data_IF_432883726847
#
_entry.id   IF_432883726847
#
_cell.length_a   1.000
_cell.length_b   1.000
_cell.length_c   1.000
_cell.angle_alpha   90.00
_cell.angle_beta   90.00
_cell.angle_gamma   90.00
#
_symmetry.space_group_name_H-M   'P 1'
#
loop_
_entity.id
_entity.type
_entity.pdbx_description
1 polymer ?
#
# COMPACT_ATOMS: atom_id res chain seq x y z
N UNK A 1 -31.46 10.23 -35.34
CA UNK A 1 -31.47 9.61 -34.07
C UNK A 1 -31.07 8.85 -34.11
N UNK A 2 -29.69 8.22 -33.40
CA UNK A 2 -29.89 7.09 -32.02
C UNK A 2 -28.83 7.62 -31.48
N UNK A 3 -28.35 7.77 -30.50
CA UNK A 3 -27.63 8.30 -29.14
C UNK A 3 -27.36 7.33 -28.29
N UNK A 4 -27.03 6.14 -27.97
CA UNK A 4 -26.56 5.36 -27.49
C UNK A 4 -25.74 3.78 -27.67
N UNK A 5 -24.69 3.66 -27.31
CA UNK A 5 -24.19 3.27 -25.89
C UNK A 5 -23.14 3.69 -25.47
N UNK A 6 -21.86 4.39 -24.87
CA UNK A 6 -20.83 5.06 -24.65
C UNK A 6 -20.88 5.57 -23.23
N UNK A 7 -21.26 4.52 -22.03
CA UNK A 7 -20.84 4.69 -20.88
C UNK A 7 -20.93 3.46 -20.24
N UNK A 8 -19.83 2.48 -20.18
CA UNK A 8 -19.02 1.79 -19.24
C UNK A 8 -17.81 1.31 -19.85
N UNK A 9 -17.02 2.45 -18.94
CA UNK A 9 -15.51 1.81 -18.67
C UNK A 9 -14.58 2.66 -18.66
N UNK A 10 -15.27 3.56 -17.72
CA UNK A 10 -14.50 4.83 -16.96
C UNK A 10 -13.85 5.14 -15.98
N UNK A 11 -14.62 4.44 -14.85
CA UNK A 11 -15.22 4.18 -13.14
C UNK A 11 -13.83 2.75 -12.84
N UNK A 12 -13.29 1.74 -13.39
CA UNK A 12 -12.36 0.81 -13.50
C UNK A 12 -11.25 1.47 -13.50
N UNK A 13 -10.55 2.62 -13.71
CA UNK A 13 -9.42 3.15 -13.86
C UNK A 13 -9.09 4.17 -13.27
N UNK A 14 -9.87 4.12 -11.92
CA UNK A 14 -9.19 5.26 -11.00
C UNK A 14 -8.02 5.08 -10.08
N UNK A 15 -7.07 5.72 -9.77
CA UNK A 15 -6.23 5.42 -9.01
C UNK A 15 -6.53 4.52 -7.60
N UNK A 16 -7.59 5.00 -6.94
CA UNK A 16 -8.15 4.02 -5.84
C UNK A 16 -8.49 2.18 -6.11
N UNK A 17 -9.17 2.65 -7.51
CA UNK A 17 -9.37 0.87 -7.71
C UNK A 17 -8.05 0.45 -8.77
N UNK A 18 -7.04 0.93 -9.17
CA UNK A 18 -5.55 0.64 -9.57
C UNK A 18 -5.41 0.17 -8.26
N UNK A 19 -4.91 1.10 -7.34
CA UNK A 19 -4.33 0.62 -6.58
C UNK A 19 -4.81 -0.48 -5.01
N UNK A 20 -6.10 -0.15 -4.99
CA UNK A 20 -6.34 -1.31 -4.17
C UNK A 20 -6.61 -3.01 -5.02
N UNK A 21 -6.56 -2.75 -6.41
CA UNK A 21 -6.10 -4.32 -7.08
C UNK A 21 -4.89 -4.87 -7.26
N UNK A 22 -3.77 -3.42 -7.45
CA UNK A 22 -2.52 -4.09 -6.90
C UNK A 22 -2.18 -4.42 -6.10
N UNK A 23 -2.59 -4.06 -4.37
CA UNK A 23 -2.59 -4.25 -3.01
C UNK A 23 -2.86 -5.63 -3.20
N UNK A 24 -4.36 -6.25 -3.49
CA UNK A 24 -4.81 -7.23 -3.15
C UNK A 24 -4.24 -8.17 -4.39
N UNK A 25 -3.84 -7.81 -5.51
CA UNK A 25 -2.67 -9.05 -6.42
C UNK A 25 -1.56 -9.09 -5.84
N UNK A 26 -0.96 -8.31 -5.06
CA UNK A 26 0.55 -8.26 -4.26
C UNK A 26 0.48 -9.22 -3.28
N UNK A 27 -0.76 -9.42 -2.13
CA UNK A 27 -1.16 -9.76 -1.06
C UNK A 27 -1.14 -11.53 -1.56
N UNK A 28 -2.19 -11.14 -2.75
CA UNK A 28 -2.17 -13.22 -2.99
C UNK A 28 -1.07 -13.98 -3.43
N UNK A 29 0.31 -13.18 -3.72
CA UNK A 29 1.54 -13.88 -3.86
C UNK A 29 2.00 -14.62 -2.92
N UNK A 30 2.48 -15.81 -3.03
CA UNK A 30 3.66 -16.26 -1.99
C UNK A 30 4.60 -15.81 -1.25
N UNK A 31 4.72 -16.11 -0.17
CA UNK A 31 5.91 -15.04 0.55
C UNK A 31 5.27 -13.65 0.68
N UNK A 32 4.67 -12.79 0.04
CA UNK A 32 4.43 -11.59 0.08
C UNK A 32 3.79 -11.30 1.65
N UNK A 33 2.28 -11.79 1.67
CA UNK A 33 1.91 -11.94 2.54
C UNK A 33 3.14 -12.27 4.04
N UNK A 34 3.67 -12.84 4.34
CA UNK A 34 4.56 -13.19 5.11
C UNK A 34 5.69 -12.32 5.55
N UNK A 35 5.97 -11.60 4.41
CA UNK A 35 7.25 -10.82 4.25
C UNK A 35 6.57 -9.55 5.15
N UNK A 36 5.45 -8.71 4.08
CA UNK A 36 4.77 -7.60 4.60
C UNK A 36 4.33 -7.85 6.41
N UNK A 37 3.96 -8.79 6.98
CA UNK A 37 3.66 -9.68 8.08
C UNK A 37 5.21 -9.61 8.88
N UNK A 38 5.80 -10.04 8.28
CA UNK A 38 7.36 -10.24 9.18
C UNK A 38 7.96 -8.54 9.32
N UNK A 39 8.26 -7.70 8.02
CA UNK A 39 8.29 -6.38 8.57
C UNK A 39 7.19 -5.35 8.97
N UNK A 40 6.04 -5.60 9.06
CA UNK A 40 4.70 -4.88 10.13
C UNK A 40 5.02 -5.31 11.56
N UNK A 41 5.20 -6.51 11.93
CA UNK A 41 5.64 -7.06 12.99
C UNK A 41 6.92 -6.62 14.14
N UNK A 42 8.41 -7.28 12.88
CA UNK A 42 9.43 -6.58 13.53
C UNK A 42 9.92 -4.69 13.40
N UNK A 43 9.14 -4.15 12.72
CA UNK A 43 9.39 -2.35 12.82
C UNK A 43 8.34 -1.52 12.52
N UNK A 44 7.18 -2.63 12.82
CA UNK A 44 6.12 -1.49 13.05
C UNK A 44 5.35 -0.54 11.88
N UNK A 45 6.35 -1.28 10.84
CA UNK A 45 6.19 -0.05 8.93
C UNK A 45 4.15 -0.60 9.00
N UNK A 46 4.20 0.72 8.21
CA UNK A 46 3.15 1.12 7.38
C UNK A 46 2.99 -0.03 6.06
N UNK A 47 2.48 -0.94 5.91
CA UNK A 47 2.20 -1.83 4.58
C UNK A 47 1.75 -1.50 3.44
N UNK A 48 0.44 -0.34 4.26
CA UNK A 48 -0.18 0.30 2.83
C UNK A 48 0.52 1.46 2.55
N UNK A 49 1.94 1.86 3.20
CA UNK A 49 2.50 2.84 2.75
C UNK A 49 3.66 1.77 1.79
N UNK A 50 3.91 1.07 1.77
CA UNK A 50 5.04 -0.06 1.66
C UNK A 50 4.67 -0.44 -0.01
N UNK A 51 3.09 -0.84 0.38
CA UNK A 51 2.66 -0.89 -1.21
C UNK A 51 2.07 -0.20 -2.08
N UNK A 52 2.06 1.07 -1.41
CA UNK A 52 1.82 2.39 -2.66
C UNK A 52 3.00 2.64 -3.19
N UNK A 53 4.08 2.69 -2.29
CA UNK A 53 5.82 3.25 -3.08
C UNK A 53 5.94 2.38 -3.84
N UNK A 54 5.66 0.74 -3.84
CA UNK A 54 5.94 -0.17 -5.17
C UNK A 54 4.64 0.00 -6.13
N UNK A 55 3.41 0.21 -6.02
CA UNK A 55 2.27 0.89 -7.26
C UNK A 55 3.19 1.65 -7.91
N UNK A 56 3.29 3.00 -7.44
CA UNK A 56 4.10 4.15 -7.72
C UNK A 56 5.42 3.79 -8.96
N UNK A 57 6.27 2.71 -8.51
CA UNK A 57 7.60 2.53 -9.15
C UNK A 57 5.99 1.72 -10.42
N UNK A 58 5.65 0.75 -10.35
CA UNK A 58 4.85 0.12 -11.01
C UNK A 58 4.56 1.05 -12.08
N UNK A 59 3.78 1.94 -11.85
CA UNK A 59 3.52 3.13 -12.99
C UNK A 59 4.45 4.15 -13.44
N UNK A 60 6.14 3.50 -13.26
CA UNK A 60 7.07 3.95 -13.64
C UNK A 60 7.36 5.37 -13.21
N UNK A 61 7.25 5.89 -11.68
CA UNK A 61 7.38 6.96 -11.19
C UNK A 61 8.21 6.50 -9.87
N UNK A 62 8.96 7.54 -9.16
CA UNK A 62 9.44 7.27 -7.87
C UNK A 62 9.06 7.90 -6.73
N UNK A 63 8.78 7.74 -5.56
CA UNK A 63 8.68 8.79 -4.33
C UNK A 63 10.05 9.55 -3.77
N UNK A 64 9.83 10.17 -4.18
CA UNK A 64 11.02 11.21 -3.14
C UNK A 64 11.24 11.16 -1.81
N UNK A 65 12.04 11.47 -0.96
CA UNK A 65 11.94 11.40 0.60
C UNK A 65 10.87 12.35 0.74
N UNK A 66 10.44 13.31 -0.07
CA UNK A 66 9.70 14.33 0.84
C UNK A 66 8.04 13.61 -0.07
N UNK A 67 7.77 13.24 -1.02
CA UNK A 67 6.72 12.20 -1.27
C UNK A 67 6.62 11.26 -0.23
N UNK A 68 7.72 10.19 0.12
CA UNK A 68 6.83 9.50 1.51
C UNK A 68 6.67 10.37 2.53
N UNK A 69 7.14 11.21 2.79
CA UNK A 69 7.15 12.04 4.12
C UNK A 69 5.21 12.58 3.97
N UNK A 70 5.29 13.52 2.87
CA UNK A 70 3.59 13.47 2.65
C UNK A 70 2.68 12.25 3.03
N UNK A 71 3.33 11.31 2.02
CA UNK A 71 2.21 9.86 1.93
C UNK A 71 2.08 9.23 3.41
N UNK A 72 3.15 9.49 4.49
CA UNK A 72 2.90 9.34 5.32
C UNK A 72 1.78 10.38 6.21
N UNK A 73 2.60 11.41 6.43
CA UNK A 73 1.29 12.35 7.02
C UNK A 73 0.07 12.28 6.75
N UNK A 74 0.00 11.82 5.73
CA UNK A 74 -1.38 11.98 4.87
C UNK A 74 -1.99 10.72 5.84
N UNK A 75 -1.74 10.16 5.89
CA UNK A 75 -2.22 8.86 6.61
C UNK A 75 -2.23 8.35 8.24
N UNK A 76 -0.78 9.54 8.89
CA UNK A 76 -0.79 9.24 10.30
C UNK A 76 -2.04 9.12 11.11
N UNK A 77 -2.71 10.17 11.20
CA UNK A 77 -3.74 10.28 12.21
C UNK A 77 -4.74 8.89 12.12
N UNK A 78 -4.73 8.55 10.88
CA UNK A 78 -6.06 7.21 10.62
C UNK A 78 -5.26 6.37 10.99
N UNK A 79 -4.01 6.07 10.69
CA UNK A 79 -3.26 4.76 10.99
C UNK A 79 -2.93 4.65 12.54
N UNK A 80 -2.96 5.91 13.05
CA UNK A 80 -2.33 5.72 14.72
C UNK A 80 -3.83 6.10 15.40
N UNK A 81 -5.00 6.36 15.19
CA UNK A 81 -6.09 6.26 15.36
C UNK A 81 -7.06 5.35 15.41
N UNK A 82 -6.75 4.56 14.01
CA UNK A 82 -8.19 3.37 14.01
C UNK A 82 -6.95 2.07 13.32
N UNK A 83 -6.10 2.36 12.41
CA UNK A 83 -6.02 0.88 12.07
C UNK A 83 -4.84 0.59 13.05
N UNK A 84 -4.09 0.59 14.32
CA UNK A 84 -2.90 0.29 14.77
C UNK A 84 -3.62 0.11 16.38
N UNK A 85 -5.13 0.64 16.70
CA UNK A 85 -5.78 0.72 17.84
C UNK A 85 -6.72 -0.86 17.21
N UNK A 86 -7.03 -1.38 16.29
CA UNK A 86 -7.91 -2.31 15.79
C UNK A 86 -6.90 -3.18 15.12
N UNK A 87 -5.79 -3.62 15.07
CA UNK A 87 -4.32 -4.25 14.83
C UNK A 87 -3.94 -4.72 16.05
N UNK A 88 -3.80 -4.07 17.28
CA UNK A 88 -3.25 -4.51 18.34
C UNK A 88 -5.19 -5.11 19.50
N UNK A 89 -5.77 -4.69 19.17
CA UNK A 89 -7.01 -6.10 20.11
C UNK A 89 -7.41 -6.71 18.74
N UNK A 90 -6.93 -7.07 17.92
CA UNK A 90 -6.55 -8.30 16.72
C UNK A 90 -6.06 -8.92 17.48
N UNK A 91 -5.02 -8.75 17.70
CA UNK A 91 -3.32 -9.63 18.05
C UNK A 91 -3.53 -10.42 19.49
N UNK A 92 -4.61 -9.27 20.61
CA UNK A 92 -5.06 -9.68 21.57
C UNK A 92 -6.18 -10.62 21.43
N UNK A 93 -6.94 -10.89 20.64
CA UNK A 93 -7.87 -12.00 20.42
C UNK A 93 -7.35 -13.06 19.88
N UNK A 94 -6.28 -12.99 19.21
CA UNK A 94 -5.89 -13.90 18.26
C UNK A 94 -5.68 -15.41 18.55
N UNK A 95 -5.33 -15.58 19.76
CA UNK A 95 -5.52 -16.95 20.60
C UNK A 95 -6.44 -17.08 22.25
N UNK A 96 -7.27 -16.42 22.08
CA UNK A 96 -8.54 -16.69 22.78
C UNK A 96 -9.92 -17.10 22.27
N UNK A 97 -10.17 -18.25 22.42
CA UNK A 97 -10.99 -18.96 21.73
C UNK A 97 -12.46 -18.52 22.20
N UNK A 98 -12.19 -17.82 23.06
CA UNK A 98 -13.89 -17.32 23.76
C UNK A 98 -14.58 -15.64 22.78
N UNK A 99 -12.95 -15.24 22.17
CA UNK A 99 -13.52 -14.19 21.49
C UNK A 99 -13.29 -14.20 19.97
N UNK A 100 -13.28 -15.63 19.63
CA UNK A 100 -13.58 -16.17 18.18
C UNK A 100 -14.16 -15.10 16.91
N UNK A 101 -15.81 -14.94 17.29
CA UNK A 101 -16.32 -14.07 16.77
C UNK A 101 -16.25 -12.80 17.01
N UNK A 102 -15.44 -12.16 17.80
CA UNK A 102 -14.74 -10.49 18.14
C UNK A 102 -13.63 -10.48 17.18
N UNK A 103 -12.86 -11.77 17.06
CA UNK A 103 -11.32 -11.55 16.62
C UNK A 103 -11.95 -11.17 14.92
N UNK A 104 -12.76 -12.23 14.12
CA UNK A 104 -13.14 -12.12 12.92
C UNK A 104 -13.80 -11.04 12.41
N UNK A 105 -14.97 -10.40 13.62
CA UNK A 105 -15.00 -9.12 12.69
C UNK A 105 -13.85 -8.17 13.06
N UNK A 106 -13.25 -8.04 13.96
CA UNK A 106 -12.26 -7.14 14.16
C UNK A 106 -11.17 -7.11 13.33
N UNK A 107 -10.90 -8.14 12.54
CA UNK A 107 -9.99 -8.82 11.31
C UNK A 107 -10.83 -8.20 10.35
N UNK A 108 -12.17 -8.13 9.48
CA UNK A 108 -12.35 -7.78 8.66
C UNK A 108 -12.43 -5.95 9.07
N UNK A 109 -12.52 -5.59 10.12
CA UNK A 109 -12.98 -4.10 10.05
C UNK A 109 -11.76 -3.40 9.89
N UNK A 110 -10.45 -4.14 10.29
CA UNK A 110 -8.85 -3.55 9.70
C UNK A 110 -8.22 -3.25 8.70
N UNK A 111 -9.04 -4.53 7.97
CA UNK A 111 -8.95 -4.86 6.45
C UNK A 111 -9.45 -3.54 5.95
N UNK A 112 -10.70 -3.04 6.56
CA UNK A 112 -11.67 -2.19 5.53
C UNK A 112 -11.24 -0.77 6.15
N UNK A 113 -10.34 -0.47 6.96
CA UNK A 113 -9.92 0.55 8.03
C UNK A 113 -8.35 0.85 6.78
N UNK A 114 -7.67 -0.45 6.46
CA UNK A 114 -6.32 -0.69 5.74
C UNK A 114 -6.64 0.03 4.35
N UNK A 115 -8.03 -0.27 3.79
CA UNK A 115 -8.48 0.24 2.25
C UNK A 115 -8.51 1.11 2.52
N UNK A 116 -9.23 1.83 3.40
CA UNK A 116 -9.51 3.57 3.27
C UNK A 116 -8.13 4.02 3.89
N UNK A 117 -6.65 3.74 4.35
CA UNK A 117 -5.91 4.16 4.55
C UNK A 117 -4.99 3.88 2.96
N UNK A 118 -5.41 3.05 1.72
CA UNK A 118 -4.78 2.83 0.57
C UNK A 118 -5.82 4.14 -0.20
N UNK A 119 -7.36 4.41 -0.41
CA UNK A 119 -8.11 5.53 -0.53
C UNK A 119 -7.32 6.89 -0.42
N UNK A 120 -6.83 7.24 0.87
CA UNK A 120 -6.05 8.14 1.30
C UNK A 120 -5.06 8.48 0.59
N UNK A 121 -4.15 7.34 0.26
CA UNK A 121 -2.98 7.38 -0.77
C UNK A 121 -3.28 7.46 -1.96
N UNK A 122 -4.32 6.80 -2.57
CA UNK A 122 -4.86 7.16 -3.97
C UNK A 122 -5.45 8.58 -4.74
N UNK A 123 -5.87 9.40 -3.34
CA UNK A 123 -6.04 10.57 -3.21
C UNK A 123 -4.98 11.25 -3.56
N UNK A 124 -4.08 11.41 -2.81
CA UNK A 124 -2.86 12.71 -2.91
C UNK A 124 -2.10 12.40 -4.20
N UNK A 125 -2.20 10.80 -4.26
CA UNK A 125 -1.24 10.44 -6.06
C UNK A 125 -2.15 11.39 -7.00
N UNK A 126 -3.92 11.42 -7.15
CA UNK A 126 -4.52 11.93 -7.72
C UNK A 126 -4.40 13.60 -7.91
N UNK A 127 -4.13 14.16 -6.70
CA UNK A 127 -4.19 15.62 -5.97
C UNK A 127 -2.44 15.83 -6.94
N UNK A 128 -1.83 15.18 -6.91
CA UNK A 128 0.11 15.33 -7.47
C UNK A 128 0.14 15.36 -8.69
N UNK A 129 -0.77 14.91 -9.21
CA UNK A 129 -0.45 14.40 -10.70
C UNK A 129 -1.84 14.89 -11.14
N UNK A 130 -2.88 15.49 -11.20
CA UNK A 130 -3.82 16.08 -11.76
C UNK A 130 -4.77 14.89 -12.68
N UNK A 131 -5.39 15.33 -13.01
CA UNK A 131 -6.67 14.80 -13.95
C UNK A 131 -5.67 13.89 -15.39
N UNK A 132 -4.50 14.50 -15.79
CA UNK A 132 -3.67 13.96 -16.46
C UNK A 132 -2.51 12.59 -15.66
N UNK A 133 -2.49 11.34 -16.65
CA UNK A 133 -1.84 10.20 -16.87
C UNK A 133 -0.66 10.50 -16.81
N UNK A 134 0.21 11.68 -16.88
CA UNK A 134 1.71 11.55 -17.21
C UNK A 134 2.01 11.41 -15.12
N UNK A 135 2.07 9.89 -15.17
CA UNK A 135 3.89 9.93 -14.81
C UNK A 135 5.08 11.07 -14.84
N UNK A 136 5.41 11.42 -13.80
CA UNK A 136 6.35 12.70 -13.97
C UNK A 136 7.69 11.23 -14.38
N UNK A 137 8.02 11.31 -15.41
CA UNK A 137 8.59 10.19 -16.62
C UNK A 137 10.10 10.21 -16.04
N UNK A 138 10.05 9.24 -14.85
CA UNK A 138 11.51 8.90 -15.24
C UNK A 138 12.13 8.26 -16.32
N UNK A 139 12.97 9.03 -16.74
CA UNK A 139 12.86 9.10 -18.16
C UNK A 139 13.89 7.66 -18.62
N UNK A 140 13.83 6.40 -17.72
CA UNK A 140 13.82 5.38 -17.90
C UNK A 140 13.62 4.17 -16.72
N UNK A 141 13.00 3.67 -16.92
CA UNK A 141 12.23 2.47 -15.71
C UNK A 141 12.92 0.76 -16.44
N UNK A 142 13.82 0.51 -15.82
CA UNK A 142 14.69 -1.05 -15.29
C UNK A 142 13.82 -1.01 -14.16
N UNK A 143 13.91 -2.53 -14.05
CA UNK A 143 14.01 -3.72 -13.07
C UNK A 143 14.43 -2.65 -11.35
N UNK A 144 15.10 -1.63 -11.39
CA UNK A 144 16.55 -1.41 -10.40
C UNK A 144 15.36 -0.33 -9.46
N UNK A 145 14.35 0.28 -10.28
CA UNK A 145 13.67 1.15 -9.44
C UNK A 145 12.99 0.89 -8.31
N UNK A 146 12.60 -0.58 -8.18
CA UNK A 146 11.99 -0.76 -6.90
C UNK A 146 13.01 -1.08 -5.73
N UNK A 147 13.95 -1.58 -6.26
CA UNK A 147 15.04 -1.85 -5.19
C UNK A 147 15.32 -0.31 -4.77
N UNK A 148 15.81 0.57 -5.40
CA UNK A 148 15.87 1.62 -5.03
C UNK A 148 15.56 2.14 -4.27
N UNK A 149 13.52 2.03 -4.50
CA UNK A 149 12.80 2.33 -3.74
C UNK A 149 12.36 2.25 -2.49
N UNK A 150 12.75 1.22 -2.48
CA UNK A 150 12.60 0.17 -0.97
C UNK A 150 13.75 0.48 0.15
N UNK A 151 15.16 0.60 -0.78
CA UNK A 151 15.90 1.40 -0.03
C UNK A 151 15.62 2.82 0.42
N UNK A 152 15.40 3.88 -0.12
CA UNK A 152 14.72 4.87 0.27
C UNK A 152 13.71 4.70 1.45
N UNK A 153 12.91 3.58 1.21
CA UNK A 153 11.37 3.85 2.02
C UNK A 153 12.17 3.27 3.07
N UNK A 154 12.98 2.42 3.24
CA UNK A 154 14.07 1.91 4.46
C UNK A 154 14.89 2.80 5.12
N UNK A 155 15.61 3.51 4.62
CA UNK A 155 16.10 4.78 5.35
C UNK A 155 14.76 6.04 5.67
N UNK A 156 13.90 6.02 4.98
CA UNK A 156 12.69 7.02 5.61
C UNK A 156 12.62 6.18 6.97
N UNK A 157 12.31 5.06 6.93
CA UNK A 157 11.89 4.33 8.26
C UNK A 157 13.03 4.16 9.40
N UNK A 158 14.34 4.54 9.04
CA UNK A 158 15.50 4.40 9.71
C UNK A 158 16.09 3.12 9.76
N UNK A 159 15.56 2.00 8.79
CA UNK A 159 16.21 0.58 8.79
C UNK A 159 17.44 0.41 8.12
N UNK A 160 18.06 -0.78 8.28
CA UNK A 160 18.76 -1.46 7.16
C UNK A 160 18.51 -1.25 5.99
N UNK A 161 19.67 -0.84 4.61
CA UNK A 161 19.26 -1.10 3.26
C UNK A 161 18.27 -2.62 3.21
N UNK A 162 18.50 -3.46 3.47
CA UNK A 162 18.21 -4.74 3.49
C UNK A 162 16.60 -4.83 4.02
N UNK A 163 16.30 -4.19 5.01
CA UNK A 163 15.34 -4.44 5.81
C UNK A 163 14.08 -5.01 4.73
N UNK A 164 14.12 -4.37 3.77
CA UNK A 164 12.40 -4.95 2.38
C UNK A 164 13.67 -6.20 1.51
N UNK A 165 14.53 -6.89 1.83
CA UNK A 165 14.96 -7.83 0.79
C UNK A 165 13.92 -8.69 0.58
N UNK A 166 13.31 -9.23 1.52
CA UNK A 166 12.17 -10.73 1.74
C UNK A 166 11.47 -10.18 0.66
N UNK A 167 10.68 -8.95 1.38
CA UNK A 167 9.43 -8.39 0.43
C UNK A 167 10.03 -7.97 -1.34
N UNK A 168 11.00 -7.61 -2.01
CA UNK A 168 11.70 -7.16 -3.02
C UNK A 168 11.19 -8.19 -3.74
N UNK A 169 11.91 -9.32 -3.13
CA UNK A 169 12.48 -10.59 -3.71
C UNK A 169 10.57 -11.50 -4.03
N UNK A 170 9.86 -11.50 -2.93
CA UNK A 170 8.62 -12.13 -3.30
C UNK A 170 7.75 -10.99 -4.11
N UNK A 171 8.15 -9.95 -4.18
CA UNK A 171 6.71 -8.91 -5.37
C UNK A 171 7.65 -8.93 -6.44
N UNK A 172 9.16 -9.14 -7.07
CA UNK A 172 9.39 -9.81 -8.30
C UNK A 172 9.32 -10.98 -8.81
N UNK A 173 8.67 -11.61 -7.83
CA UNK A 173 8.22 -13.08 -8.53
C UNK A 173 6.72 -13.25 -8.70
N UNK A 174 6.18 -12.17 -9.18
CA UNK A 174 4.87 -11.99 -8.62
C UNK A 174 4.60 -10.48 -10.22
#
# INVERSE_FOLDING_TARGET
MDAGEQTNNREEDTPRADLWRFAVGVYGNPGVAEACLSAQQRWGIDVNLLLYACWCVRRGGCLTPDDLRRAEERCRSWREGVVLPLRGQREQWRDASECRADYEAIKDLELQAERRQLEFLADLFAQDHGSDPVIRSAAQAPAGHLDEQLKELAKHYCLEEDAFADFSAAVLKA
#
